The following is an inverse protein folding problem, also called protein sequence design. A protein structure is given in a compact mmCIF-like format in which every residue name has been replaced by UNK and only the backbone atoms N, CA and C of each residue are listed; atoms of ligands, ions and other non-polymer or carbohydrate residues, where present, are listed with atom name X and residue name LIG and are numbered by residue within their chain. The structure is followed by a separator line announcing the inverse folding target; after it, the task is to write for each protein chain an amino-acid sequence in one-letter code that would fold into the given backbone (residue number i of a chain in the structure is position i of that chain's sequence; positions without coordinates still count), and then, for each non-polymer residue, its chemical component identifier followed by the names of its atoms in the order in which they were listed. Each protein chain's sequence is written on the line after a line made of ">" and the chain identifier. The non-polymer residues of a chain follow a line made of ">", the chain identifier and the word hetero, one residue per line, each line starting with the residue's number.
data_IF_392598481033
#
_entry.id   IF_392598481033
#
_cell.length_a   1.000
_cell.length_b   1.000
_cell.length_c   1.000
_cell.angle_alpha   90.00
_cell.angle_beta   90.00
_cell.angle_gamma   90.00
#
_symmetry.space_group_name_H-M   'P 1'
#
loop_
_entity.id
_entity.type
_entity.pdbx_description
1 polymer ?
#
# COMPACT_ATOMS: atom_id res chain seq x y z
N UNK A 1 -44.50 -49.35 -0.15
CA UNK A 1 -43.70 -47.80 -0.22
C UNK A 1 -42.67 -47.74 0.08
N UNK A 2 -42.02 -47.76 -1.02
CA UNK A 2 -40.17 -47.77 -0.87
C UNK A 2 -39.96 -46.35 -0.91
N UNK A 3 -38.91 -45.89 0.26
CA UNK A 3 -38.15 -44.78 0.62
C UNK A 3 -36.35 -45.13 -0.39
N UNK A 4 -36.53 -43.90 -1.64
CA UNK A 4 -35.20 -44.19 -2.00
C UNK A 4 -34.43 -43.29 -1.07
N UNK A 5 -33.32 -43.57 -0.44
CA UNK A 5 -31.88 -43.02 0.35
C UNK A 5 -31.54 -42.19 -0.90
N UNK A 6 -31.43 -40.71 -1.44
CA UNK A 6 -30.25 -40.40 -1.97
C UNK A 6 -28.67 -39.86 -1.31
N UNK A 7 -28.34 -40.76 -1.53
CA UNK A 7 -26.30 -40.19 -0.83
C UNK A 7 -26.18 -39.36 -1.51
N UNK A 8 -25.73 -37.89 -1.09
CA UNK A 8 -25.09 -36.82 -1.95
C UNK A 8 -23.84 -36.66 -1.37
N UNK A 9 -22.76 -37.11 -2.12
CA UNK A 9 -21.61 -37.69 -1.95
C UNK A 9 -20.90 -36.02 -2.44
N UNK A 10 -20.62 -35.10 -0.86
CA UNK A 10 -19.88 -34.11 -1.16
C UNK A 10 -18.95 -33.82 -1.69
N UNK A 11 -18.12 -34.08 -3.14
CA UNK A 11 -16.86 -33.71 -3.47
C UNK A 11 -16.02 -32.64 -2.70
N UNK A 12 -15.26 -32.60 -1.81
CA UNK A 12 -14.12 -31.66 -1.57
C UNK A 12 -13.15 -31.18 -2.91
N UNK A 13 -13.89 -30.22 -3.51
CA UNK A 13 -12.91 -29.46 -4.46
C UNK A 13 -11.61 -29.17 -4.15
N UNK A 14 -10.47 -29.46 -3.98
CA UNK A 14 -8.90 -28.41 -3.90
C UNK A 14 -9.14 -27.60 -4.92
N UNK A 15 -8.27 -26.32 -4.39
CA UNK A 15 -8.07 -25.45 -5.25
C UNK A 15 -6.85 -26.15 -6.23
N UNK A 16 -6.99 -26.54 -7.29
CA UNK A 16 -5.84 -26.90 -8.71
C UNK A 16 -5.71 -25.64 -8.80
N UNK A 17 -4.23 -25.26 -8.83
CA UNK A 17 -3.06 -24.74 -10.17
C UNK A 17 -3.14 -25.28 -11.22
N UNK A 18 -3.88 -25.02 -11.76
CA UNK A 18 -3.99 -25.54 -13.28
C UNK A 18 -3.28 -25.48 -13.92
N UNK A 19 -2.05 -26.33 -14.83
CA UNK A 19 -1.36 -25.91 -15.56
C UNK A 19 -2.00 -26.28 -16.63
N UNK A 20 -2.43 -25.52 -17.73
CA UNK A 20 -2.66 -25.25 -18.23
C UNK A 20 -1.16 -24.81 -19.47
N UNK A 21 -0.97 -25.89 -20.18
CA UNK A 21 0.33 -25.67 -21.14
C UNK A 21 -0.78 -25.82 -22.52
N UNK A 22 -0.86 -24.85 -22.94
CA UNK A 22 -0.59 -24.94 -24.43
C UNK A 22 -0.53 -23.30 -25.64
N UNK A 23 0.46 -23.53 -26.22
CA UNK A 23 1.12 -22.75 -27.03
C UNK A 23 0.23 -22.06 -28.29
N UNK A 24 -0.13 -20.73 -27.97
CA UNK A 24 -0.41 -19.88 -29.13
C UNK A 24 0.56 -18.97 -29.73
N UNK A 25 1.27 -19.00 -30.41
CA UNK A 25 2.06 -18.32 -31.42
C UNK A 25 1.55 -17.02 -31.93
N UNK A 26 2.35 -15.95 -31.89
CA UNK A 26 2.24 -14.67 -32.53
C UNK A 26 1.31 -13.45 -31.73
N UNK A 27 1.80 -12.63 -30.86
CA UNK A 27 1.36 -11.24 -30.63
C UNK A 27 2.78 -11.23 -29.60
N UNK A 28 3.72 -10.29 -29.83
CA UNK A 28 4.74 -10.34 -28.65
C UNK A 28 4.57 -10.74 -27.49
N UNK A 29 5.03 -11.71 -26.74
CA UNK A 29 4.84 -12.39 -25.59
C UNK A 29 4.98 -11.95 -24.33
N UNK A 30 4.52 -10.45 -24.41
CA UNK A 30 5.35 -9.24 -22.80
C UNK A 30 5.38 -10.11 -21.42
N UNK A 31 6.54 -10.31 -20.93
CA UNK A 31 6.92 -11.29 -19.75
C UNK A 31 6.07 -10.89 -18.78
N UNK A 32 5.62 -11.62 -17.50
CA UNK A 32 5.15 -10.96 -16.76
C UNK A 32 5.88 -9.72 -15.84
N UNK A 33 7.50 -9.65 -16.07
CA UNK A 33 7.88 -8.64 -15.43
C UNK A 33 7.31 -7.21 -15.96
N UNK A 34 7.43 -7.22 -17.31
CA UNK A 34 7.03 -6.24 -18.49
C UNK A 34 6.06 -5.74 -17.93
N UNK A 35 5.05 -6.89 -17.47
CA UNK A 35 3.36 -5.85 -17.18
C UNK A 35 3.45 -5.85 -15.61
N UNK A 36 4.60 -6.19 -14.54
CA UNK A 36 4.89 -5.61 -13.86
C UNK A 36 5.43 -4.37 -13.82
N UNK A 37 6.43 -3.77 -14.56
CA UNK A 37 6.66 -2.69 -15.28
C UNK A 37 5.57 -1.94 -15.69
N UNK A 38 4.90 -2.23 -16.71
CA UNK A 38 3.68 -1.55 -17.18
C UNK A 38 2.68 -1.07 -16.36
N UNK A 39 2.76 -1.75 -15.38
CA UNK A 39 1.60 -1.37 -14.18
C UNK A 39 2.07 -0.31 -13.25
N UNK A 40 3.46 -0.43 -12.84
CA UNK A 40 3.50 0.70 -12.33
C UNK A 40 4.10 2.10 -12.73
N UNK A 41 4.44 2.13 -13.93
CA UNK A 41 4.26 3.29 -15.09
C UNK A 41 2.86 3.69 -15.24
N UNK A 42 1.96 3.09 -15.28
CA UNK A 42 0.85 3.75 -15.44
C UNK A 42 0.15 4.76 -14.35
N UNK A 43 0.29 4.61 -13.22
CA UNK A 43 0.53 5.46 -12.00
C UNK A 43 1.03 6.38 -12.03
N UNK A 44 1.78 7.11 -13.15
CA UNK A 44 2.92 8.50 -13.44
C UNK A 44 2.35 9.11 -14.97
N UNK A 45 1.78 8.41 -15.74
CA UNK A 45 1.35 8.73 -17.15
C UNK A 45 0.02 8.04 -17.82
N UNK A 46 -0.85 7.59 -16.63
CA UNK A 46 -2.01 7.42 -17.46
C UNK A 46 -3.20 8.11 -16.81
N UNK A 47 -3.89 8.71 -17.86
CA UNK A 47 -5.19 9.46 -17.23
C UNK A 47 -5.94 8.83 -16.86
N UNK A 48 -6.77 9.01 -15.78
CA UNK A 48 -8.34 8.42 -15.52
C UNK A 48 -9.09 8.60 -14.17
N UNK A 49 -10.14 8.55 -14.68
CA UNK A 49 -11.42 8.89 -12.84
C UNK A 49 -12.25 7.81 -13.01
N UNK A 50 -12.91 7.38 -11.99
CA UNK A 50 -13.54 6.36 -11.36
C UNK A 50 -14.03 6.67 -10.04
N UNK A 51 -14.96 5.44 -10.20
CA UNK A 51 -15.02 4.95 -8.61
C UNK A 51 -14.70 3.28 -8.40
N UNK A 52 -14.24 3.17 -6.90
CA UNK A 52 -13.79 2.02 -6.67
C UNK A 52 -13.89 1.45 -5.09
N UNK A 53 -13.73 0.05 -5.04
CA UNK A 53 -14.16 -0.29 -3.97
C UNK A 53 -13.26 -0.37 -3.23
N UNK A 54 -12.82 -0.62 -1.94
CA UNK A 54 -11.49 -0.70 -0.98
C UNK A 54 -12.20 -1.88 -0.17
N UNK A 55 -11.65 -3.15 -0.02
CA UNK A 55 -11.81 -4.45 0.72
C UNK A 55 -10.89 -4.35 1.72
N UNK A 56 -11.01 -4.54 3.39
CA UNK A 56 -9.92 -4.98 3.76
C UNK A 56 -10.92 -5.51 5.13
N UNK A 57 -10.20 -6.44 5.88
CA UNK A 57 -11.50 -7.47 6.45
C UNK A 57 -12.84 -7.55 6.11
N UNK A 58 -13.08 -6.85 7.59
CA UNK A 58 -14.56 -6.96 7.29
C UNK A 58 -15.23 -5.45 6.75
N UNK A 59 -14.16 -4.55 6.42
CA UNK A 59 -14.30 -3.21 6.27
C UNK A 59 -14.57 -3.39 4.39
N UNK A 60 -15.63 -2.36 4.16
CA UNK A 60 -15.88 -2.29 2.45
C UNK A 60 -15.75 -0.39 2.65
N UNK A 61 -15.18 0.24 1.40
CA UNK A 61 -14.93 2.13 1.29
C UNK A 61 -15.24 1.80 -0.08
N UNK A 62 -16.12 3.13 -0.78
CA UNK A 62 -16.16 3.32 -1.51
C UNK A 62 -15.84 4.73 -1.57
N UNK A 63 -14.72 5.13 -2.83
CA UNK A 63 -14.52 6.02 -2.93
C UNK A 63 -14.34 6.82 -4.87
N UNK A 64 -14.21 7.94 -4.60
CA UNK A 64 -13.96 8.60 -5.94
C UNK A 64 -12.78 9.12 -6.54
N UNK A 65 -11.98 8.80 -7.41
CA UNK A 65 -11.00 9.06 -7.72
C UNK A 65 -10.67 10.22 -9.24
N UNK A 66 -10.13 11.12 -9.15
CA UNK A 66 -9.44 11.88 -10.41
C UNK A 66 -8.05 12.11 -10.49
N UNK A 67 -7.57 11.34 -11.42
CA UNK A 67 -6.24 11.34 -11.42
C UNK A 67 -6.09 12.07 -12.81
N UNK A 68 -4.58 12.79 -12.92
CA UNK A 68 -4.41 13.61 -14.17
C UNK A 68 -2.71 13.76 -14.09
N UNK A 69 -1.96 13.53 -14.99
CA UNK A 69 -0.52 14.19 -15.10
C UNK A 69 -0.68 14.55 -16.23
N UNK A 70 -0.22 16.39 -16.10
CA UNK A 70 0.12 16.97 -16.79
C UNK A 70 1.23 16.53 -17.83
N UNK A 71 1.30 17.38 -18.83
CA UNK A 71 2.52 17.33 -19.43
C UNK A 71 3.80 17.89 -19.60
N UNK A 72 4.43 18.01 -18.26
CA UNK A 72 5.23 18.21 -17.72
C UNK A 72 5.29 17.28 -16.74
N UNK A 73 4.83 16.32 -16.27
CA UNK A 73 5.02 15.45 -15.63
C UNK A 73 4.12 15.16 -14.43
N UNK A 74 3.87 16.61 -14.07
CA UNK A 74 2.95 16.77 -12.50
C UNK A 74 1.65 15.74 -12.52
N UNK A 75 2.23 15.38 -11.51
CA UNK A 75 1.07 14.40 -10.92
C UNK A 75 -0.27 15.04 -9.93
N UNK A 76 -1.78 15.09 -10.33
CA UNK A 76 -2.65 16.04 -9.62
C UNK A 76 -3.71 15.17 -9.13
N UNK A 77 -3.91 14.75 -8.06
CA UNK A 77 -5.34 13.35 -7.70
C UNK A 77 -6.43 14.09 -6.84
N UNK A 78 -7.46 13.86 -6.99
CA UNK A 78 -8.88 14.29 -6.50
C UNK A 78 -9.30 12.95 -5.95
N UNK A 79 -9.41 12.55 -4.62
CA UNK A 79 -9.51 11.39 -3.81
C UNK A 79 -10.86 11.61 -2.78
N UNK A 80 -12.18 11.40 -3.14
CA UNK A 80 -13.25 11.72 -2.43
C UNK A 80 -13.85 9.95 -1.96
N UNK A 81 -13.91 10.12 -0.34
CA UNK A 81 -14.48 9.15 0.09
C UNK A 81 -16.02 9.10 0.24
N UNK A 82 -16.56 8.20 -0.41
CA UNK A 82 -18.67 8.09 -0.66
C UNK A 82 -18.86 7.62 0.36
N UNK A 83 -18.65 6.68 1.29
CA UNK A 83 -19.04 6.27 2.54
C UNK A 83 -18.62 6.77 3.90
N UNK A 84 -19.57 6.60 5.02
CA UNK A 84 -19.23 7.07 6.00
C UNK A 84 -18.82 8.62 6.52
N UNK A 85 -17.81 9.10 7.23
CA UNK A 85 -17.61 10.56 7.51
C UNK A 85 -16.88 10.93 6.10
N UNK A 86 -17.44 12.25 5.71
CA UNK A 86 -17.05 13.08 4.77
C UNK A 86 -15.25 13.65 4.91
N UNK A 87 -14.84 12.90 3.57
CA UNK A 87 -13.41 13.25 3.14
C UNK A 87 -12.82 13.26 1.72
N UNK A 88 -12.43 14.37 1.53
CA UNK A 88 -11.00 14.94 0.29
C UNK A 88 -9.58 14.83 0.78
N UNK A 89 -9.52 14.04 -0.26
CA UNK A 89 -7.74 14.16 -0.70
C UNK A 89 -7.80 14.86 -1.68
N UNK A 90 -7.01 15.74 -1.73
CA UNK A 90 -6.23 16.56 -3.21
C UNK A 90 -4.80 16.62 -2.68
N UNK A 91 -4.30 16.05 -3.92
CA UNK A 91 -2.60 15.67 -4.06
C UNK A 91 -2.51 17.02 -5.31
N UNK A 92 -1.28 18.00 -5.08
CA UNK A 92 -0.43 17.98 -6.48
C UNK A 92 1.30 18.20 -5.80
N UNK A 93 1.35 17.00 -6.69
CA UNK A 93 2.88 16.49 -6.66
C UNK A 93 3.21 15.57 -5.09
N UNK A 94 4.21 16.39 -4.67
CA UNK A 94 4.83 16.02 -3.01
C UNK A 94 3.36 16.41 -2.17
N UNK A 95 2.77 17.54 -2.64
CA UNK A 95 1.91 18.40 -1.24
C UNK A 95 0.83 17.56 -1.45
N UNK A 96 0.02 17.19 -0.44
CA UNK A 96 -1.57 16.47 -0.14
C UNK A 96 -2.48 17.15 0.76
N UNK A 97 -3.36 17.47 0.44
CA UNK A 97 -4.32 18.58 1.53
C UNK A 97 -5.42 17.34 1.29
N UNK A 98 -6.01 17.13 2.54
CA UNK A 98 -7.07 16.42 3.23
C UNK A 98 -7.79 17.30 3.80
N UNK A 99 -9.14 17.36 3.27
CA UNK A 99 -10.25 18.36 3.83
C UNK A 99 -11.54 17.07 4.87
N UNK A 100 -11.38 17.87 6.23
CA UNK A 100 -12.41 17.11 6.91
C UNK A 100 -13.51 17.44 7.66
N UNK A 101 -14.79 17.76 6.26
CA UNK A 101 -15.61 18.70 6.70
C UNK A 101 -16.53 18.51 8.09
N UNK A 102 -16.53 17.10 8.57
CA UNK A 102 -17.67 17.20 9.79
C UNK A 102 -16.65 17.55 11.02
N UNK A 103 -15.41 17.47 11.23
CA UNK A 103 -14.82 18.28 11.98
C UNK A 103 -14.26 19.71 12.05
N UNK A 104 -14.64 20.52 10.62
CA UNK A 104 -13.99 21.88 10.00
C UNK A 104 -12.42 21.35 9.84
N UNK A 105 -11.72 20.59 9.83
CA UNK A 105 -10.22 20.50 9.67
C UNK A 105 -9.91 20.36 8.47
N UNK A 106 -8.85 20.79 8.26
CA UNK A 106 -7.50 20.80 6.81
C UNK A 106 -6.40 20.55 7.17
N UNK A 107 -5.85 19.31 6.74
CA UNK A 107 -4.73 18.47 7.22
C UNK A 107 -3.38 19.41 6.16
N UNK A 108 -2.49 19.03 6.25
CA UNK A 108 -2.07 19.78 4.99
C UNK A 108 -0.18 18.78 5.31
N UNK A 109 -0.09 18.42 4.09
CA UNK A 109 0.94 17.30 4.45
C UNK A 109 1.97 17.33 3.06
N UNK A 110 3.32 16.75 3.82
CA UNK A 110 4.32 16.50 2.09
C UNK A 110 4.44 14.75 2.24
N UNK A 111 4.20 14.71 1.63
CA UNK A 111 4.27 12.85 0.93
C UNK A 111 5.08 12.73 -0.24
N UNK A 112 6.46 11.96 -0.34
CA UNK A 112 6.45 11.58 -1.52
C UNK A 112 6.24 10.18 -1.99
N UNK A 113 5.89 10.57 -2.86
CA UNK A 113 5.06 9.44 -3.77
C UNK A 113 4.37 8.29 -3.26
N UNK A 114 3.06 8.01 -2.94
CA UNK A 114 2.37 7.13 -2.98
C UNK A 114 1.44 7.23 -4.03
N UNK A 115 1.56 6.30 -4.80
CA UNK A 115 0.46 6.10 -5.72
C UNK A 115 -0.45 5.53 -5.67
N UNK A 116 -1.58 5.81 -6.00
CA UNK A 116 -2.63 4.81 -5.29
C UNK A 116 -3.06 4.27 -7.19
N UNK A 117 -3.39 2.85 -7.55
CA UNK A 117 -4.31 2.15 -6.54
C UNK A 117 -2.93 1.45 -6.21
N UNK A 118 -1.98 0.97 -6.48
CA UNK A 118 -0.66 0.33 -6.21
C UNK A 118 0.84 0.54 -6.07
N UNK A 119 1.45 0.13 -4.78
CA UNK A 119 2.87 0.67 -4.91
C UNK A 119 3.32 -0.17 -5.22
N UNK A 120 4.34 -0.44 -6.62
CA UNK A 120 5.22 -1.18 -6.73
C UNK A 120 7.07 -0.42 -6.49
N UNK A 121 8.04 -1.14 -6.24
CA UNK A 121 9.85 -0.68 -6.31
C UNK A 121 9.74 -0.44 -7.96
N UNK A 122 10.37 0.76 -7.87
CA UNK A 122 11.04 1.13 -9.13
C UNK A 122 11.69 0.14 -9.58
N UNK A 123 12.67 -0.78 -9.08
CA UNK A 123 13.41 -1.63 -9.42
C UNK A 123 13.23 -3.47 -9.17
N UNK A 124 12.01 -3.78 -10.32
CA UNK A 124 11.23 -4.78 -10.06
C UNK A 124 12.38 -5.94 -10.47
N UNK A 125 13.43 -5.87 -11.01
CA UNK A 125 14.53 -6.80 -10.85
C UNK A 125 14.57 -7.59 -9.51
N UNK A 126 14.92 -7.13 -8.80
CA UNK A 126 15.14 -7.05 -6.96
C UNK A 126 13.79 -8.52 -6.72
N UNK A 127 12.87 -8.28 -7.18
CA UNK A 127 11.37 -9.02 -6.39
C UNK A 127 12.05 -10.52 -6.92
N UNK A 128 12.42 -11.10 -8.27
CA UNK A 128 12.76 -12.38 -8.49
C UNK A 128 13.32 -13.34 -7.32
N UNK A 129 13.96 -12.83 -6.57
CA UNK A 129 14.86 -13.40 -5.59
C UNK A 129 13.86 -13.81 -4.48
N UNK A 130 12.85 -13.16 -3.98
CA UNK A 130 11.87 -13.35 -2.93
C UNK A 130 10.60 -13.49 -3.47
N UNK A 131 10.05 -13.71 -5.01
CA UNK A 131 8.69 -13.81 -5.24
C UNK A 131 9.16 -14.36 -6.71
N UNK A 132 7.87 -15.24 -6.57
CA UNK A 132 7.61 -15.86 -8.31
C UNK A 132 6.72 -14.73 -8.86
N UNK A 133 6.77 -13.98 -10.03
CA UNK A 133 6.03 -13.34 -11.13
C UNK A 133 5.41 -13.87 -12.13
N UNK A 134 4.56 -14.14 -12.57
CA UNK A 134 3.42 -15.62 -13.17
C UNK A 134 2.45 -14.06 -13.86
N UNK A 135 2.32 -14.07 -15.08
CA UNK A 135 1.28 -14.19 -16.12
C UNK A 135 0.22 -15.09 -15.84
N UNK A 136 -0.92 -14.50 -15.78
CA UNK A 136 -2.16 -15.45 -15.87
C UNK A 136 -3.46 -15.04 -16.81
N UNK A 137 -4.52 -15.91 -17.07
CA UNK A 137 -5.47 -15.57 -16.89
C UNK A 137 -5.90 -14.32 -17.20
N UNK A 138 -6.69 -13.53 -18.85
CA UNK A 138 -7.27 -12.71 -19.39
C UNK A 138 -8.79 -12.46 -18.46
N UNK A 139 -8.81 -11.39 -17.99
CA UNK A 139 -10.63 -11.21 -17.76
C UNK A 139 -10.51 -9.89 -17.84
N UNK A 140 -12.37 -9.59 -17.26
CA UNK A 140 -12.99 -8.14 -17.56
C UNK A 140 -13.25 -7.50 -16.29
N UNK A 141 -13.16 -6.23 -16.09
CA UNK A 141 -13.61 -5.90 -14.80
C UNK A 141 -13.68 -4.44 -15.73
N UNK A 142 -14.59 -3.52 -14.93
CA UNK A 142 -15.48 -2.92 -15.04
C UNK A 142 -15.85 -2.17 -16.69
N UNK A 143 -16.07 -3.02 -17.63
CA UNK A 143 -15.95 -3.07 -18.74
C UNK A 143 -14.34 -3.17 -19.62
N UNK A 144 -13.38 -3.27 -18.96
CA UNK A 144 -12.34 -3.71 -19.97
C UNK A 144 -11.87 -4.76 -19.22
N UNK A 145 -11.05 -5.13 -20.90
CA UNK A 145 -10.33 -6.35 -20.91
C UNK A 145 -8.89 -6.07 -19.84
N UNK A 146 -8.33 -7.09 -18.96
CA UNK A 146 -7.35 -7.00 -18.63
C UNK A 146 -6.66 -8.61 -18.15
N UNK A 147 -5.18 -8.50 -18.38
CA UNK A 147 -4.57 -9.64 -17.53
C UNK A 147 -4.06 -9.65 -16.12
N UNK A 148 -4.60 -10.67 -15.35
CA UNK A 148 -3.83 -10.86 -14.16
C UNK A 148 -2.35 -11.29 -13.82
N UNK A 149 -1.76 -10.37 -13.38
CA UNK A 149 -0.46 -10.41 -13.05
C UNK A 149 -0.26 -11.18 -11.79
N UNK A 150 0.39 -12.28 -11.58
CA UNK A 150 0.75 -13.05 -10.02
C UNK A 150 2.09 -12.37 -9.34
N UNK A 151 2.38 -11.93 -8.02
CA UNK A 151 3.58 -11.98 -7.47
C UNK A 151 3.46 -12.96 -5.88
N UNK A 152 3.62 -13.91 -6.46
CA UNK A 152 3.76 -14.61 -5.05
C UNK A 152 4.99 -15.03 -4.64
N UNK A 153 4.43 -15.26 -2.80
CA UNK A 153 6.04 -14.73 -2.33
C UNK A 153 6.62 -16.12 -2.31
N UNK A 154 8.26 -16.78 -2.21
CA UNK A 154 8.64 -17.74 -2.21
C UNK A 154 8.86 -18.48 -0.70
N UNK A 155 8.32 -17.72 0.03
CA UNK A 155 8.12 -18.40 1.78
C UNK A 155 7.17 -17.96 2.23
N UNK A 156 6.86 -18.17 3.41
CA UNK A 156 5.55 -17.21 4.56
C UNK A 156 5.88 -15.92 5.48
N UNK A 157 7.19 -15.19 4.82
CA UNK A 157 7.22 -13.78 5.45
C UNK A 157 6.81 -12.87 4.60
N UNK A 158 6.04 -12.96 3.94
CA UNK A 158 5.44 -12.23 2.90
C UNK A 158 4.00 -12.65 2.35
N UNK A 159 3.67 -11.49 1.94
CA UNK A 159 2.19 -11.66 1.11
C UNK A 159 2.30 -11.67 0.04
N UNK A 160 1.33 -12.48 -0.86
CA UNK A 160 0.81 -12.62 -2.24
C UNK A 160 0.30 -11.45 -2.74
N UNK A 161 0.47 -11.06 -3.91
CA UNK A 161 -0.57 -10.27 -4.70
C UNK A 161 -0.95 -10.67 -6.07
N UNK A 162 -2.09 -10.14 -6.62
CA UNK A 162 -2.59 -9.99 -7.84
C UNK A 162 -2.75 -9.19 -8.15
N UNK A 163 -2.69 -8.49 -9.40
CA UNK A 163 -3.14 -7.21 -10.40
C UNK A 163 -3.75 -8.06 -11.57
N UNK A 164 -5.11 -7.17 -12.04
CA UNK A 164 -5.29 -7.15 -13.34
C UNK A 164 -5.01 -5.67 -13.73
N UNK A 165 -4.37 -6.07 -14.87
CA UNK A 165 -3.95 -4.71 -15.46
C UNK A 165 -4.96 -4.75 -16.93
N UNK A 166 -5.25 -3.34 -17.26
CA UNK A 166 -5.70 -3.21 -18.56
C UNK A 166 -4.22 -3.29 -20.04
N UNK A 167 -5.02 -4.26 -20.90
CA UNK A 167 -4.69 -3.93 -21.86
C UNK A 167 -3.66 -2.69 -22.22
N UNK A 168 -3.85 -2.04 -22.52
CA UNK A 168 -3.62 -0.92 -23.72
C UNK A 168 -2.53 -0.12 -22.53
N UNK A 169 -3.20 0.30 -21.12
CA UNK A 169 -2.87 1.60 -20.42
C UNK A 169 -1.51 0.86 -19.44
N UNK A 170 -1.91 -0.38 -18.94
CA UNK A 170 -1.53 -1.35 -17.67
C UNK A 170 -1.60 -1.37 -16.40
N UNK A 171 -3.00 0.16 -16.46
CA UNK A 171 -3.78 0.48 -15.72
C UNK A 171 -4.43 -0.58 -14.56
N UNK A 172 -3.96 -0.73 -13.13
CA UNK A 172 -4.51 -1.80 -12.46
C UNK A 172 -5.87 -1.45 -12.20
N UNK A 173 -6.83 -2.65 -12.79
CA UNK A 173 -8.67 -2.41 -12.61
C UNK A 173 -9.10 -3.00 -11.27
N UNK A 174 -8.02 -3.87 -10.93
CA UNK A 174 -8.22 -4.61 -9.47
C UNK A 174 -6.65 -5.56 -8.97
N UNK A 175 -6.25 -5.27 -7.69
CA UNK A 175 -5.48 -5.33 -6.57
C UNK A 175 -5.91 -6.30 -5.73
N UNK A 176 -5.11 -7.60 -5.52
CA UNK A 176 -5.10 -8.13 -4.26
C UNK A 176 -4.21 -8.45 -3.07
N UNK A 177 -4.41 -8.69 -2.45
CA UNK A 177 -3.54 -9.01 -0.96
C UNK A 177 -3.56 -10.20 -0.76
N UNK A 178 -3.21 -11.26 -0.32
CA UNK A 178 -2.71 -12.50 0.19
C UNK A 178 -2.50 -13.31 1.23
N UNK A 179 -3.02 -13.51 2.35
CA UNK A 179 -2.01 -14.30 3.56
C UNK A 179 -1.12 -15.38 2.76
N UNK A 180 -0.39 -15.63 3.83
CA UNK A 180 0.60 -16.91 3.85
C UNK A 180 -0.71 -18.27 3.77
N UNK A 181 -1.86 -18.14 4.08
CA UNK A 181 -3.10 -19.45 3.64
C UNK A 181 -3.08 -19.19 2.40
N UNK A 182 -3.20 -18.49 1.32
CA UNK A 182 -4.18 -17.83 0.07
C UNK A 182 -5.11 -17.68 0.16
N UNK A 183 -5.23 -16.57 2.00
CA UNK A 183 -6.49 -16.37 1.73
C UNK A 183 -6.94 -14.70 1.46
N UNK A 184 -7.83 -14.14 0.71
CA UNK A 184 -7.91 -12.99 0.30
C UNK A 184 -7.92 -11.76 1.81
N UNK A 185 -7.14 -10.57 1.67
CA UNK A 185 -7.24 -10.19 2.63
C UNK A 185 -7.27 -8.56 2.95
N UNK A 186 -7.03 -8.04 1.97
CA UNK A 186 -7.46 -7.23 1.30
C UNK A 186 -7.58 -7.10 -0.41
N UNK A 187 -8.79 -6.28 -1.01
CA UNK A 187 -9.15 -5.92 -2.68
C UNK A 187 -9.21 -4.62 -2.24
N UNK A 188 -8.94 -4.20 -3.81
CA UNK A 188 -9.10 -3.12 -4.54
C UNK A 188 -9.64 -3.14 -6.01
N UNK A 189 -10.90 -2.71 -6.07
CA UNK A 189 -11.38 -2.60 -7.77
C UNK A 189 -12.19 -1.35 -8.20
N UNK A 190 -12.07 -0.97 -9.57
CA UNK A 190 -12.83 -0.45 -10.05
C UNK A 190 -14.02 -0.77 -9.93
N UNK A 191 -15.36 0.03 -10.15
CA UNK A 191 -16.98 -0.29 -10.35
C UNK A 191 -17.56 0.39 -11.63
N UNK A 192 -16.29 2.08 -11.57
CA UNK A 192 -16.55 2.31 -12.96
C UNK A 192 -15.46 3.21 -12.88
N UNK A 193 -14.91 3.40 -14.52
CA UNK A 193 -13.92 3.60 -14.44
C UNK A 193 -14.09 4.69 -16.24
N UNK A 194 -12.90 5.56 -16.31
CA UNK A 194 -12.93 6.20 -17.49
C UNK A 194 -11.18 6.40 -17.60
N UNK A 195 -10.56 5.80 -18.78
CA UNK A 195 -9.50 5.65 -18.95
C UNK A 195 -9.02 6.94 -20.17
N UNK A 196 -7.86 7.49 -19.78
CA UNK A 196 -7.64 8.93 -20.87
C UNK A 196 -8.59 10.09 -20.10
N UNK A 197 -8.66 10.59 -21.42
CA UNK A 197 -9.69 12.05 -21.62
C UNK A 197 -8.93 13.56 -21.47
N UNK A 198 -9.45 14.51 -21.82
CA UNK A 198 -8.89 16.03 -21.36
C UNK A 198 -9.58 15.94 -20.06
N UNK A 199 -8.62 15.96 -18.89
CA UNK A 199 -8.61 16.51 -17.62
C UNK A 199 -7.99 17.54 -18.09
N UNK A 200 -9.19 18.72 -17.06
CA UNK A 200 -8.82 20.43 -16.27
C UNK A 200 -8.38 20.07 -15.37
N UNK A 201 -7.43 21.66 -14.64
CA UNK A 201 -7.68 21.57 -13.17
C UNK A 201 -8.44 21.26 -12.24
N UNK A 202 -9.75 21.94 -12.73
CA UNK A 202 -11.31 21.88 -12.02
C UNK A 202 -11.80 20.77 -11.02
N UNK A 203 -11.40 19.94 -12.14
CA UNK A 203 -11.34 18.30 -11.79
C UNK A 203 -10.76 17.77 -10.80
N UNK A 204 -9.55 18.54 -10.57
CA UNK A 204 -8.78 17.95 -9.33
C UNK A 204 -8.43 18.81 -8.28
N UNK A 205 -9.09 19.91 -8.59
CA UNK A 205 -9.40 20.60 -7.49
C UNK A 205 -10.50 20.42 -6.31
N UNK A 206 -9.71 20.89 -4.99
CA UNK A 206 -10.80 20.83 -3.69
C UNK A 206 -12.31 21.10 -3.90
N UNK A 207 -13.61 20.68 -3.51
CA UNK A 207 -14.83 21.05 -3.72
C UNK A 207 -15.16 21.82 -2.17
N UNK A 208 -14.15 21.54 -1.03
CA UNK A 208 -14.24 22.25 0.16
C UNK A 208 -13.39 23.46 0.15
N UNK A 209 -12.45 23.70 -0.35
CA UNK A 209 -11.24 24.77 -0.38
C UNK A 209 -12.03 26.19 -0.29
N UNK A 210 -12.51 26.30 -1.00
CA UNK A 210 -13.61 27.70 -0.80
C UNK A 210 -14.11 27.97 0.60
N UNK A 211 -15.41 26.70 0.65
CA UNK A 211 -15.76 26.36 2.31
C UNK A 211 -15.30 26.59 3.55
N UNK A 212 -13.94 25.82 3.21
CA UNK A 212 -12.83 26.06 4.46
C UNK A 212 -12.25 27.29 4.90
N UNK A 213 -12.27 28.17 3.96
CA UNK A 213 -11.49 29.08 4.04
C UNK A 213 -12.63 30.01 4.70
N UNK A 214 -14.17 30.16 3.84
CA UNK A 214 -15.22 31.33 4.19
C UNK A 214 -15.51 30.98 5.90
N UNK A 215 -15.33 29.73 6.07
CA UNK A 215 -15.73 29.08 7.47
C UNK A 215 -14.44 29.11 8.50
N UNK A 216 -12.99 29.27 7.90
CA UNK A 216 -12.21 29.41 9.05
C UNK A 216 -11.85 28.01 9.65
N UNK A 217 -12.03 27.33 8.81
CA UNK A 217 -12.10 25.64 9.32
C UNK A 217 -10.44 25.50 9.86
N UNK A 218 -10.35 24.76 10.78
CA UNK A 218 -8.88 24.61 11.08
C UNK A 218 -7.91 24.18 10.62
N UNK A 219 -6.73 24.70 10.48
CA UNK A 219 -5.17 24.07 9.30
C UNK A 219 -4.47 23.53 10.08
N UNK A 220 -4.15 22.17 9.83
CA UNK A 220 -2.50 21.39 10.65
C UNK A 220 -2.04 21.42 9.73
N UNK A 221 -0.42 21.91 9.81
CA UNK A 221 0.16 22.02 8.98
C UNK A 221 1.23 21.12 9.82
N UNK A 222 0.74 20.13 10.90
CA UNK A 222 2.10 19.45 11.68
C UNK A 222 3.01 18.92 10.72
N UNK A 223 2.30 17.88 10.18
CA UNK A 223 2.82 17.16 9.57
C UNK A 223 4.03 17.82 8.22
N UNK A 224 3.95 19.43 8.01
CA UNK A 224 4.40 20.04 7.02
C UNK A 224 6.38 19.72 7.93
N UNK A 225 5.99 20.09 9.40
CA UNK A 225 7.13 20.15 10.31
C UNK A 225 7.78 19.17 10.26
N UNK A 226 7.19 18.05 10.13
CA UNK A 226 8.31 16.44 10.31
C UNK A 226 9.54 16.91 9.29
N UNK A 227 10.78 17.57 9.78
CA UNK A 227 11.75 17.48 9.28
C UNK A 227 12.26 15.84 9.31
N UNK A 228 12.51 15.48 7.96
CA UNK A 228 12.89 14.16 8.14
C UNK A 228 14.39 14.67 7.62
N UNK A 229 15.57 14.07 8.39
CA UNK A 229 16.98 14.43 8.55
C UNK A 229 17.54 13.12 8.25
N UNK A 230 18.04 12.94 7.11
CA UNK A 230 19.14 11.49 7.19
C UNK A 230 20.23 11.72 8.38
N UNK A 231 19.93 10.90 8.77
CA UNK A 231 20.85 10.51 10.42
C UNK A 231 21.70 9.05 10.48
N UNK A 232 22.61 9.08 10.86
CA UNK A 232 22.70 7.98 12.09
C UNK A 232 22.03 8.02 13.27
N UNK A 233 20.71 7.24 13.29
CA UNK A 233 19.78 6.97 14.44
C UNK A 233 20.72 6.28 15.52
N UNK A 234 21.50 5.72 15.56
CA UNK A 234 22.04 5.01 17.00
C UNK A 234 21.75 3.32 16.22
N UNK A 235 20.50 2.88 15.72
CA UNK A 235 19.98 1.67 15.61
C UNK A 235 20.15 0.86 14.57
N UNK A 236 20.16 0.03 14.00
CA UNK A 236 20.19 -1.08 13.20
C UNK A 236 19.13 -2.41 14.09
N UNK A 237 19.21 -3.18 12.82
CA UNK A 237 18.30 -4.47 12.73
C UNK A 237 19.40 -5.49 12.28
N UNK A 238 19.77 -6.71 13.32
CA UNK A 238 20.31 -7.88 12.54
C UNK A 238 19.53 -8.48 12.15
N UNK A 239 20.25 -9.66 11.13
CA UNK A 239 19.15 -10.78 10.76
C UNK A 239 17.88 -10.79 10.90
N UNK A 240 18.07 -9.78 9.79
CA UNK A 240 16.60 -9.50 8.53
C UNK A 240 15.94 -11.17 8.20
N UNK A 241 14.96 -10.36 7.77
CA UNK A 241 14.28 -11.90 6.88
C UNK A 241 14.95 -11.66 5.50
N UNK A 242 15.37 -12.72 4.83
CA UNK A 242 15.96 -12.57 3.25
C UNK A 242 15.39 -11.70 2.52
N UNK A 243 16.23 -11.15 1.95
CA UNK A 243 15.01 -9.79 1.09
C UNK A 243 15.39 -8.45 1.78
N UNK A 244 14.46 -8.14 2.61
CA UNK A 244 14.94 -7.31 3.14
C UNK A 244 16.24 -6.77 3.82
N UNK A 245 16.39 -5.22 3.32
CA UNK A 245 17.20 -4.25 3.54
C UNK A 245 16.81 -2.65 4.29
N UNK A 246 17.48 -2.20 5.13
CA UNK A 246 17.69 -0.57 5.32
C UNK A 246 17.14 0.05 3.82
N UNK A 247 16.14 0.83 3.66
CA UNK A 247 15.37 1.50 2.49
C UNK A 247 15.89 3.01 2.78
N UNK A 248 15.58 2.95 4.38
CA UNK A 248 15.45 4.88 4.72
C UNK A 248 16.18 4.82 6.49
N UNK A 249 16.93 5.99 6.73
CA UNK A 249 17.11 6.01 8.10
C UNK A 249 17.26 7.27 8.43
N UNK A 250 15.98 7.97 9.29
CA UNK A 250 15.92 9.90 9.48
C UNK A 250 15.70 9.91 10.57
N UNK A 251 16.09 10.71 11.48
CA UNK A 251 15.44 11.63 12.49
C UNK A 251 14.60 12.28 11.95
N UNK A 252 13.41 11.97 12.70
CA UNK A 252 11.78 12.34 12.87
C UNK A 252 11.77 13.45 13.90
N UNK A 253 11.61 14.90 13.36
CA UNK A 253 11.03 15.90 14.52
C UNK A 253 9.21 16.10 14.35
N UNK A 254 8.70 15.79 15.43
CA UNK A 254 7.55 15.72 15.64
C UNK A 254 6.91 16.95 16.17
N UNK A 255 6.25 18.26 15.94
CA UNK A 255 6.02 19.35 16.35
C UNK A 255 4.93 18.91 18.26
N UNK A 256 5.36 19.53 18.99
CA UNK A 256 5.00 19.40 20.68
C UNK A 256 5.74 18.09 21.12
N UNK A 257 7.12 17.50 19.93
CA UNK A 257 7.49 16.41 21.07
C UNK A 257 9.07 16.80 21.09
N UNK A 258 9.59 17.13 22.34
CA UNK A 258 11.15 17.65 22.77
C UNK A 258 12.26 16.98 22.12
N UNK A 259 12.13 15.97 21.84
CA UNK A 259 13.40 14.61 21.26
C UNK A 259 12.83 14.28 19.44
N UNK A 260 13.75 14.38 18.83
CA UNK A 260 13.58 13.55 17.55
C UNK A 260 13.33 12.11 17.56
N UNK A 261 12.83 11.58 16.60
CA UNK A 261 12.42 9.94 16.92
C UNK A 261 12.99 9.26 15.38
N UNK A 262 14.26 8.39 16.34
CA UNK A 262 14.37 7.51 14.86
C UNK A 262 13.56 6.98 14.04
N UNK A 263 13.39 6.76 13.03
CA UNK A 263 12.59 6.28 11.92
C UNK A 263 13.57 5.67 10.95
N UNK A 264 13.46 4.08 11.19
CA UNK A 264 14.16 2.96 10.36
C UNK A 264 13.38 2.65 9.29
N UNK A 265 13.35 2.22 8.16
CA UNK A 265 12.43 1.79 6.99
C UNK A 265 13.25 0.63 6.23
N UNK A 266 12.36 -0.70 6.91
CA UNK A 266 12.98 -2.02 5.89
C UNK A 266 12.12 -2.72 4.77
N UNK A 267 12.52 -3.25 3.66
CA UNK A 267 12.05 -3.20 2.37
C UNK A 267 12.61 -4.40 2.06
N UNK A 268 11.97 -4.74 1.06
CA UNK A 268 12.26 -6.27 0.17
C UNK A 268 11.68 -5.99 -1.25
N UNK A 269 11.47 -4.36 -1.66
CA UNK A 269 11.07 -3.72 -2.58
C UNK A 269 9.23 -3.98 -3.13
N UNK A 270 8.43 -4.82 -2.13
CA UNK A 270 7.35 -4.69 -2.42
C UNK A 270 6.82 -4.47 -1.08
N UNK A 271 7.12 -5.12 0.24
CA UNK A 271 6.99 -4.83 1.35
C UNK A 271 7.63 -3.57 1.72
N UNK A 272 7.22 -3.23 2.78
CA UNK A 272 8.08 -1.78 3.50
C UNK A 272 7.15 -2.44 5.23
N UNK A 273 8.80 -2.42 5.84
CA UNK A 273 8.46 -1.75 7.19
C UNK A 273 9.12 -0.53 8.13
N UNK A 274 8.16 0.14 8.79
CA UNK A 274 8.28 1.20 9.41
C UNK A 274 8.98 0.55 10.94
N UNK A 275 10.12 0.96 11.42
CA UNK A 275 10.48 0.95 12.92
C UNK A 275 10.56 2.61 13.36
N UNK A 276 9.98 2.60 14.49
CA UNK A 276 9.72 4.24 15.02
C UNK A 276 10.48 3.39 16.60
N UNK A 277 11.26 4.25 17.15
CA UNK A 277 12.07 4.66 18.42
C UNK A 277 12.01 5.91 19.18
N UNK A 278 11.14 5.12 20.25
CA UNK A 278 10.67 6.31 20.93
C UNK A 278 11.34 6.13 22.58
N UNK A 279 11.34 7.20 23.38
CA UNK A 279 11.67 7.12 24.77
C UNK A 279 10.67 6.29 25.55
N UNK A 280 10.60 5.37 26.88
CA UNK A 280 9.28 5.17 26.93
C UNK A 280 8.50 6.16 28.50
N UNK A 281 7.76 6.63 28.13
CA UNK A 281 7.04 7.22 28.90
C UNK A 281 5.95 6.64 29.63
N UNK A 282 6.23 6.55 30.83
CA UNK A 282 5.25 5.87 31.58
C UNK A 282 4.40 4.67 30.93
N UNK A 283 4.20 3.95 32.19
CA UNK A 283 3.80 2.24 32.07
C UNK A 283 2.35 2.59 31.47
N UNK A 284 1.97 2.58 29.89
CA UNK A 284 1.10 2.85 29.08
C UNK A 284 1.27 1.15 28.61
N UNK A 285 0.12 0.63 29.20
CA UNK A 285 -0.03 -1.01 29.08
C UNK A 285 0.06 -1.05 27.36
N UNK A 286 1.05 -1.76 26.99
CA UNK A 286 1.57 -1.66 25.43
C UNK A 286 0.48 -2.83 25.00
N UNK A 287 -0.38 -2.53 24.49
CA UNK A 287 -0.88 -3.96 23.58
C UNK A 287 0.30 -4.35 22.24
N UNK A 288 1.01 -5.60 22.70
CA UNK A 288 1.45 -5.90 21.90
C UNK A 288 1.74 -6.18 20.26
N UNK A 289 0.75 -6.30 19.85
CA UNK A 289 0.31 -7.23 18.66
C UNK A 289 -1.18 -6.05 17.94
N UNK A 290 -1.03 -6.06 17.21
CA UNK A 290 -2.40 -5.15 16.61
C UNK A 290 -2.40 -5.42 15.06
N UNK A 291 -3.66 -5.58 14.38
CA UNK A 291 -3.67 -5.51 13.16
C UNK A 291 -4.98 -4.69 12.23
N UNK A 292 -4.70 -3.80 11.12
CA UNK A 292 -5.27 -3.49 10.22
C UNK A 292 -5.40 -3.53 9.14
N UNK A 293 -6.07 -4.64 8.69
CA UNK A 293 -6.29 -4.93 6.86
C UNK A 293 -4.84 -6.20 6.88
N UNK A 294 -4.14 -5.80 5.51
CA UNK A 294 -2.53 -6.12 5.92
C UNK A 294 -1.51 -5.55 6.77
N UNK A 295 -1.75 -4.54 7.38
CA UNK A 295 -0.85 -4.02 8.02
C UNK A 295 -0.70 -4.53 9.65
N UNK A 296 0.59 -4.89 9.97
CA UNK A 296 0.97 -5.42 11.79
C UNK A 296 1.48 -4.33 12.12
N UNK A 297 0.97 -4.00 13.18
CA UNK A 297 2.04 -3.24 14.30
C UNK A 297 2.50 -4.26 15.20
N UNK A 298 3.50 -4.08 15.77
CA UNK A 298 3.90 -4.65 16.95
C UNK A 298 4.94 -4.05 17.77
N UNK A 299 4.47 -3.73 19.23
CA UNK A 299 5.59 -3.06 19.74
C UNK A 299 6.44 -4.09 21.05
N UNK A 300 7.50 -3.58 21.14
CA UNK A 300 8.29 -4.07 22.34
C UNK A 300 8.89 -2.73 23.20
N UNK A 301 9.10 -3.03 24.63
CA UNK A 301 10.36 -2.48 25.04
C UNK A 301 11.28 -2.51 25.08
N UNK A 302 12.40 -2.42 24.79
CA UNK A 302 13.50 -2.46 24.84
C UNK A 302 14.47 -0.88 25.72
N UNK A 303 15.28 -1.39 26.93
CA UNK A 303 15.29 -0.78 28.41
C UNK A 303 14.54 -0.16 28.52
N UNK A 304 15.44 1.61 28.11
CA UNK A 304 14.38 3.08 28.16
C UNK A 304 13.36 3.26 27.17
N UNK A 305 13.65 2.11 26.05
CA UNK A 305 12.67 2.51 24.64
C UNK A 305 11.52 1.67 24.42
N UNK A 306 10.87 2.79 23.86
CA UNK A 306 9.91 1.68 22.95
C UNK A 306 9.62 1.29 21.84
N UNK A 307 9.65 0.08 21.18
CA UNK A 307 10.29 0.17 19.55
C UNK A 307 8.78 -0.15 18.95
N UNK A 308 8.20 0.70 18.06
CA UNK A 308 7.20 0.46 17.69
C UNK A 308 7.26 0.02 15.83
N UNK A 309 7.18 -1.20 15.56
CA UNK A 309 7.20 -1.81 14.24
C UNK A 309 5.92 -2.11 13.52
N UNK A 310 5.72 -1.85 12.41
CA UNK A 310 4.85 -1.54 11.69
C UNK A 310 4.87 -1.88 9.81
N UNK A 311 3.99 -2.91 9.08
CA UNK A 311 4.34 -2.67 7.77
C UNK A 311 3.21 -3.60 7.03
N UNK A 312 2.88 -3.91 5.78
CA UNK A 312 2.22 -4.76 5.16
C UNK A 312 3.17 -5.58 5.14
N UNK A 313 2.79 -6.72 6.19
CA UNK A 313 3.78 -8.29 6.27
C UNK A 313 2.97 -8.96 7.18
N UNK A 314 3.23 -10.58 6.88
CA UNK A 314 2.40 -10.91 8.17
C UNK A 314 3.23 -10.93 9.83
N UNK A 315 2.90 -10.87 10.87
CA UNK A 315 2.80 -10.77 11.96
C UNK A 315 4.21 -11.23 12.49
N UNK A 316 4.27 -12.49 11.68
CA UNK A 316 5.99 -12.76 11.85
C UNK A 316 7.00 -12.35 12.07
N UNK A 317 6.76 -11.66 10.47
CA UNK A 317 7.80 -11.05 10.10
C UNK A 317 8.11 -9.40 10.49
N UNK A 318 7.25 -8.89 10.93
CA UNK A 318 6.54 -7.65 11.61
C UNK A 318 7.37 -8.02 13.57
N UNK A 319 7.43 -9.19 13.87
CA UNK A 319 7.80 -9.65 15.29
C UNK A 319 8.95 -9.68 15.17
N UNK A 320 9.65 -10.03 13.86
CA UNK A 320 11.13 -10.73 13.72
C UNK A 320 11.84 -9.52 13.42
N UNK A 321 11.18 -8.48 12.52
CA UNK A 321 12.16 -7.25 12.06
C UNK A 321 12.10 -6.76 14.10
N UNK A 322 11.44 -6.42 14.24
CA UNK A 322 10.86 -6.00 15.80
C UNK A 322 12.05 -6.01 16.59
N UNK A 323 11.99 -7.66 16.80
CA UNK A 323 13.47 -8.91 17.68
C UNK A 323 14.35 -7.96 17.32
N UNK A 324 14.71 -8.14 16.16
CA UNK A 324 16.30 -7.63 15.24
C UNK A 324 16.51 -6.33 15.64
N UNK A 325 15.52 -5.52 15.92
CA UNK A 325 16.32 -3.68 15.81
C UNK A 325 17.13 -3.61 17.37
N UNK A 326 18.24 -3.12 17.55
CA UNK A 326 18.93 -2.96 18.53
C UNK A 326 20.02 -1.90 18.54
N UNK A 327 19.98 -0.84 19.26
CA UNK A 327 21.49 -0.15 19.44
C UNK A 327 22.59 -0.73 18.90
N UNK A 328 23.08 0.20 17.92
CA UNK A 328 24.63 0.05 17.80
C UNK A 328 25.67 -0.16 18.66
N UNK A 329 26.32 -1.34 18.70
CA UNK A 329 26.94 -0.91 19.97
C UNK A 329 28.27 -0.18 19.42
N UNK A 330 28.36 1.11 20.20
CA UNK A 330 29.91 1.99 20.00
C UNK A 330 30.67 1.10 20.30
N UNK A 331 31.33 0.94 18.92
CA UNK A 331 32.71 0.63 19.10
C UNK A 331 33.67 1.57 19.51
N UNK A 332 34.17 1.78 20.63
CA UNK A 332 35.01 2.92 20.80
C UNK A 332 36.33 2.72 19.86
N UNK A 333 36.36 3.77 19.57
CA UNK A 333 37.64 4.66 18.20
C UNK A 333 38.57 4.34 18.95
#
# INVERSE_FOLDING_TARGET
>A
MKYWLVVAAVAAAAPVWAQDGSAASGAGNVSALEWLKKIADSSRTVNYSGTFVYQYGSRVETSRVVHYVNPSGGVFERLETLDGPSREVVRANDHVTAYLPDSKVVLVERRSTRHLPVMLPEKLSDLTSQYEVKKLANDRIGGFECVWVGVAPKDKLRYGRKFCAELSSGLPLRAQVFNERSELIESFGFSQLSIGGKFNRDQVASKYEARALAQKWRVDRSALNVMEQAADTGWSANNLPAGFRKSMEVKRTIVGRPVAMPHLVYSDGLAAISVFIEPKVRELGVKPLANQGAVHIYKRVHGEFIVTVLGEAPAVTVMQIANAVEPRSSTPK
#
